data_IF_185682625704
#
_entry.id   IF_185682625704
#
_cell.length_a   1.000
_cell.length_b   1.000
_cell.length_c   1.000
_cell.angle_alpha   90.00
_cell.angle_beta   90.00
_cell.angle_gamma   90.00
#
_symmetry.space_group_name_H-M   'P 1'
#
loop_
_entity.id
_entity.type
_entity.pdbx_description
1 polymer ?
#
# COMPACT_ATOMS: atom_id res chain seq x y z
N UNK A 1 -15.05 16.27 -5.75
CA UNK A 1 -15.13 14.94 -6.10
C UNK A 1 -16.07 14.83 -7.38
N UNK A 2 -15.77 13.65 -8.07
CA UNK A 2 -16.51 13.88 -9.66
C UNK A 2 -18.00 13.01 -9.11
N UNK A 3 -18.71 13.41 -10.10
CA UNK A 3 -20.03 13.37 -10.30
C UNK A 3 -20.42 11.81 -10.39
N UNK A 4 -18.86 11.49 -11.24
CA UNK A 4 -19.21 10.02 -11.44
C UNK A 4 -18.87 9.09 -9.87
N UNK A 5 -17.69 9.51 -9.66
CA UNK A 5 -17.25 8.96 -8.46
C UNK A 5 -18.64 8.80 -7.48
N UNK A 6 -19.58 9.57 -7.16
CA UNK A 6 -20.25 9.93 -6.31
C UNK A 6 -21.45 8.96 -6.82
N UNK A 7 -22.08 8.62 -8.09
CA UNK A 7 -23.02 7.86 -8.62
C UNK A 7 -22.23 6.11 -8.45
N UNK A 8 -20.88 6.01 -8.43
CA UNK A 8 -20.69 4.82 -8.32
C UNK A 8 -20.76 4.26 -7.00
N UNK A 9 -20.36 5.31 -5.63
CA UNK A 9 -20.53 5.11 -4.47
C UNK A 9 -22.05 5.06 -3.92
N UNK A 10 -23.18 5.74 -4.76
CA UNK A 10 -24.53 5.90 -4.53
C UNK A 10 -24.90 4.32 -4.94
N UNK A 11 -24.29 3.97 -6.01
CA UNK A 11 -24.86 2.81 -6.70
C UNK A 11 -24.17 1.15 -5.95
N UNK A 12 -22.77 1.79 -5.04
CA UNK A 12 -22.39 0.37 -4.55
C UNK A 12 -23.71 -0.22 -3.72
N UNK A 13 -24.19 -0.11 -2.74
CA UNK A 13 -25.17 -0.72 -1.65
C UNK A 13 -25.97 -1.57 -2.80
N UNK A 14 -26.73 -0.46 -3.60
CA UNK A 14 -27.95 -1.44 -4.26
C UNK A 14 -26.66 -2.22 -5.06
N UNK A 15 -25.89 -2.29 -5.62
CA UNK A 15 -25.18 -3.44 -6.57
C UNK A 15 -24.74 -4.74 -5.18
N UNK A 16 -24.23 -4.28 -4.28
CA UNK A 16 -24.14 -5.50 -3.26
C UNK A 16 -25.13 -6.27 -2.89
N UNK A 17 -26.30 -5.39 -2.89
CA UNK A 17 -27.89 -6.39 -2.88
C UNK A 17 -28.30 -6.83 -3.64
N UNK A 18 -28.03 -6.16 -5.12
CA UNK A 18 -28.07 -7.86 -6.19
C UNK A 18 -27.11 -8.62 -6.43
N UNK A 19 -26.13 -8.62 -6.01
CA UNK A 19 -25.39 -10.00 -5.71
C UNK A 19 -25.46 -10.77 -4.77
N UNK A 20 -26.27 -10.21 -3.63
CA UNK A 20 -26.51 -11.16 -2.53
C UNK A 20 -27.75 -11.77 -3.05
N UNK A 21 -28.99 -10.79 -3.46
CA UNK A 21 -30.14 -11.86 -4.39
C UNK A 21 -29.60 -12.71 -5.20
N UNK A 22 -29.08 -12.66 -6.36
CA UNK A 22 -28.27 -13.26 -7.35
C UNK A 22 -27.69 -14.47 -6.73
N UNK A 23 -26.83 -14.70 -5.64
CA UNK A 23 -25.94 -15.58 -5.31
C UNK A 23 -27.00 -16.48 -4.50
N UNK A 24 -28.03 -16.16 -3.66
CA UNK A 24 -29.53 -17.24 -3.12
C UNK A 24 -29.87 -17.88 -4.28
N UNK A 25 -30.39 -16.70 -5.19
CA UNK A 25 -31.30 -17.14 -6.18
C UNK A 25 -30.90 -18.38 -6.86
N UNK A 26 -29.60 -17.76 -7.47
CA UNK A 26 -29.35 -18.90 -8.51
C UNK A 26 -28.19 -20.28 -8.41
N UNK A 27 -27.63 -19.57 -6.95
CA UNK A 27 -26.86 -20.74 -6.86
C UNK A 27 -25.02 -20.18 -6.67
N UNK A 28 -24.99 -18.71 -6.89
CA UNK A 28 -23.82 -18.38 -7.21
C UNK A 28 -23.49 -17.23 -8.24
N UNK A 29 -22.37 -16.64 -8.70
CA UNK A 29 -22.46 -15.80 -9.56
C UNK A 29 -21.65 -16.57 -10.88
N UNK A 30 -21.73 -15.84 -12.13
CA UNK A 30 -20.89 -16.17 -13.15
C UNK A 30 -19.34 -16.73 -13.03
N UNK A 31 -19.04 -15.88 -12.14
CA UNK A 31 -17.86 -15.91 -11.67
C UNK A 31 -16.98 -17.63 -11.22
N UNK A 32 -16.01 -17.45 -12.39
CA UNK A 32 -15.84 -19.18 -12.72
C UNK A 32 -14.99 -19.66 -11.24
N UNK A 33 -13.74 -18.51 -10.93
CA UNK A 33 -13.46 -18.93 -9.47
C UNK A 33 -13.53 -18.57 -7.99
N UNK A 34 -14.77 -17.63 -7.92
CA UNK A 34 -15.13 -17.17 -6.90
C UNK A 34 -16.43 -17.54 -6.66
N UNK A 35 -17.37 -17.49 -7.21
CA UNK A 35 -19.24 -18.20 -7.71
C UNK A 35 -19.54 -19.17 -6.20
N UNK A 36 -18.56 -19.68 -5.66
CA UNK A 36 -18.79 -20.63 -4.25
C UNK A 36 -19.07 -19.59 -2.96
N UNK A 37 -18.32 -18.66 -3.03
CA UNK A 37 -18.33 -17.90 -1.51
C UNK A 37 -18.86 -16.76 -1.67
N UNK A 38 -19.92 -16.32 -1.01
CA UNK A 38 -20.89 -14.50 -1.25
C UNK A 38 -20.23 -13.79 -0.67
N UNK A 39 -18.82 -13.84 0.32
CA UNK A 39 -17.91 -12.81 0.77
C UNK A 39 -16.63 -12.52 -0.18
N UNK A 40 -16.32 -13.51 -1.31
CA UNK A 40 -15.49 -13.31 -2.46
C UNK A 40 -16.22 -12.27 -3.48
N UNK A 41 -17.76 -12.70 -3.44
CA UNK A 41 -18.27 -12.54 -5.00
C UNK A 41 -18.68 -10.82 -4.14
N UNK A 42 -18.90 -10.22 -3.13
CA UNK A 42 -19.37 -8.83 -2.42
C UNK A 42 -17.57 -7.85 -2.20
N UNK A 43 -16.61 -8.68 -2.16
CA UNK A 43 -14.88 -8.33 -2.57
C UNK A 43 -15.03 -7.85 -3.51
N UNK A 44 -15.38 -8.66 -4.97
CA UNK A 44 -14.97 -8.39 -6.10
C UNK A 44 -15.83 -7.28 -6.44
N UNK A 45 -16.91 -7.07 -6.29
CA UNK A 45 -17.43 -6.25 -6.68
C UNK A 45 -17.38 -4.78 -5.90
N UNK A 46 -16.86 -4.65 -4.74
CA UNK A 46 -16.17 -3.86 -3.77
C UNK A 46 -14.90 -2.86 -4.93
N UNK A 47 -14.12 -3.99 -5.50
CA UNK A 47 -12.65 -3.88 -5.43
C UNK A 47 -12.63 -3.15 -7.15
N UNK A 48 -14.03 -3.71 -7.98
CA UNK A 48 -14.36 -3.35 -9.20
C UNK A 48 -14.95 -2.11 -9.10
N UNK A 49 -15.70 -1.40 -7.75
CA UNK A 49 -16.26 0.16 -7.83
C UNK A 49 -15.23 0.83 -7.33
N UNK A 50 -13.80 0.45 -6.46
CA UNK A 50 -12.83 0.96 -6.18
C UNK A 50 -12.03 1.31 -7.72
N UNK A 51 -11.59 0.31 -8.17
CA UNK A 51 -11.14 0.78 -9.80
C UNK A 51 -12.18 1.55 -10.42
N UNK A 52 -13.08 2.00 -10.61
CA UNK A 52 -14.18 2.82 -11.34
C UNK A 52 -14.14 4.05 -11.38
N UNK A 53 -13.74 4.40 -9.55
CA UNK A 53 -13.14 5.68 -8.83
C UNK A 53 -12.35 6.48 -9.94
N UNK A 54 -12.59 7.76 -9.98
CA UNK A 54 -11.92 8.81 -10.67
C UNK A 54 -10.20 9.01 -9.83
N UNK A 55 -9.11 8.92 -10.89
CA UNK A 55 -8.08 9.26 -10.29
C UNK A 55 -7.76 9.74 -9.35
N UNK A 56 -8.56 11.15 -9.59
CA UNK A 56 -8.65 12.53 -8.67
C UNK A 56 -9.19 12.00 -7.63
N UNK A 57 -9.93 11.28 -6.94
CA UNK A 57 -10.98 10.45 -5.93
C UNK A 57 -10.30 9.52 -5.29
N UNK A 58 -8.80 9.24 -5.74
CA UNK A 58 -8.80 7.91 -5.13
C UNK A 58 -8.59 7.37 -3.70
N UNK A 59 -8.68 9.23 -3.18
CA UNK A 59 -8.08 8.94 -1.52
C UNK A 59 -9.27 8.38 -0.87
N UNK A 60 -10.34 8.44 -1.53
CA UNK A 60 -11.95 8.06 -0.90
C UNK A 60 -11.90 6.54 -0.67
N UNK A 61 -10.77 5.38 -1.25
CA UNK A 61 -10.39 4.87 -1.02
C UNK A 61 -9.56 4.00 0.06
N UNK A 62 -8.22 5.10 0.42
CA UNK A 62 -7.70 5.04 1.48
C UNK A 62 -7.45 6.05 2.11
N UNK A 63 -8.55 6.42 2.51
CA UNK A 63 -8.56 7.90 3.74
C UNK A 63 -7.40 8.29 4.34
N UNK A 64 -6.27 7.38 4.11
CA UNK A 64 -5.56 7.16 5.58
C UNK A 64 -3.77 7.79 5.16
N UNK A 65 -3.08 8.41 6.22
CA UNK A 65 -1.44 9.10 5.86
C UNK A 65 -1.14 7.27 5.77
N UNK A 66 0.20 7.10 5.37
CA UNK A 66 1.45 6.62 5.84
C UNK A 66 1.38 6.39 7.12
N UNK A 67 2.00 7.40 7.25
CA UNK A 67 2.50 7.72 8.78
C UNK A 67 1.42 7.13 9.90
N UNK A 68 -0.54 7.24 9.90
CA UNK A 68 -0.64 6.62 10.23
C UNK A 68 -0.71 5.49 10.37
N UNK A 69 -0.55 4.62 9.20
CA UNK A 69 -0.66 3.12 8.58
C UNK A 69 0.59 2.76 9.44
N UNK A 70 1.72 3.09 9.23
CA UNK A 70 3.01 2.54 9.70
C UNK A 70 2.86 2.81 11.34
N UNK A 71 2.81 4.10 11.94
CA UNK A 71 2.82 4.21 13.20
C UNK A 71 1.76 3.87 13.83
N UNK A 72 0.30 3.99 13.71
CA UNK A 72 -0.33 2.74 14.73
C UNK A 72 -1.50 2.05 14.16
N UNK A 73 -1.70 1.56 13.07
CA UNK A 73 -2.52 0.33 12.51
C UNK A 73 -1.51 -1.12 12.18
N UNK A 74 -0.29 -1.02 11.50
CA UNK A 74 0.84 -2.13 11.47
C UNK A 74 0.85 -2.95 12.98
N UNK A 75 1.46 -1.77 13.74
CA UNK A 75 1.92 -2.30 15.18
C UNK A 75 0.70 -2.94 15.86
N UNK A 76 -0.30 -2.51 15.43
CA UNK A 76 -1.61 -3.03 16.45
C UNK A 76 -2.15 -4.20 15.60
N UNK A 77 -2.07 -4.64 14.18
CA UNK A 77 -2.45 -5.37 13.41
C UNK A 77 -1.41 -6.96 13.46
N UNK A 78 -0.31 -6.07 13.16
CA UNK A 78 1.03 -7.03 12.70
C UNK A 78 2.02 -6.48 14.24
N UNK A 79 1.77 -7.07 15.26
CA UNK A 79 2.89 -6.43 16.63
C UNK A 79 3.92 -7.07 16.49
N UNK A 80 4.03 -8.85 15.93
CA UNK A 80 5.13 -10.04 16.06
C UNK A 80 6.03 -8.99 15.00
N UNK A 81 5.12 -8.84 13.63
CA UNK A 81 6.35 -8.62 12.58
C UNK A 81 7.29 -7.31 13.05
N UNK A 82 6.83 -6.47 13.83
CA UNK A 82 7.19 -4.91 14.25
C UNK A 82 7.87 -5.23 15.09
N UNK A 83 7.80 -6.17 16.01
CA UNK A 83 8.95 -5.75 17.64
C UNK A 83 10.16 -5.81 17.25
N UNK A 84 10.43 -7.16 16.01
CA UNK A 84 12.01 -7.51 15.45
C UNK A 84 12.44 -6.34 14.31
N UNK A 85 11.38 -5.23 14.08
CA UNK A 85 12.04 -4.29 13.41
C UNK A 85 13.06 -2.61 13.94
N UNK A 86 14.09 -3.26 13.77
CA UNK A 86 14.90 -1.68 14.99
C UNK A 86 14.76 -0.77 13.96
N UNK A 87 13.90 0.49 14.94
CA UNK A 87 14.14 1.80 14.13
C UNK A 87 12.79 1.93 13.56
N UNK A 88 11.67 1.05 13.54
CA UNK A 88 10.55 0.92 13.20
C UNK A 88 9.62 2.41 13.04
N UNK A 89 8.90 3.16 11.78
CA UNK A 89 8.28 4.22 11.89
C UNK A 89 8.91 4.98 12.04
N UNK A 90 10.28 4.97 12.38
CA UNK A 90 11.04 6.51 12.44
C UNK A 90 11.23 7.28 10.85
N UNK A 91 10.78 8.56 11.30
CA UNK A 91 10.97 9.84 9.85
C UNK A 91 12.64 9.34 9.53
N UNK A 92 13.05 9.45 7.96
CA UNK A 92 14.24 9.62 7.17
C UNK A 92 13.64 11.29 6.94
N UNK A 93 12.90 11.29 5.86
CA UNK A 93 13.08 12.47 5.22
C UNK A 93 11.76 12.82 5.69
N UNK A 94 11.01 13.94 4.51
CA UNK A 94 9.38 14.77 4.80
C UNK A 94 8.54 13.60 3.69
N UNK A 95 9.45 12.14 3.05
CA UNK A 95 8.75 11.80 2.05
C UNK A 95 9.30 10.43 2.28
N UNK A 96 9.60 9.77 3.53
CA UNK A 96 10.00 8.45 3.66
C UNK A 96 9.62 8.12 5.41
N UNK A 97 10.14 6.68 5.50
CA UNK A 97 10.00 6.14 6.83
C UNK A 97 11.12 4.93 6.73
N UNK A 98 11.79 5.06 7.98
CA UNK A 98 12.67 3.76 8.09
C UNK A 98 11.30 2.48 8.84
N UNK A 99 11.09 1.61 7.77
CA UNK A 99 10.48 0.46 8.56
C UNK A 99 11.77 -0.62 9.33
N UNK A 100 12.48 -0.54 9.06
CA UNK A 100 14.01 -1.44 9.68
C UNK A 100 15.00 -0.16 9.47
N UNK A 101 15.72 -0.31 10.52
CA UNK A 101 16.91 0.77 10.49
C UNK A 101 17.93 0.51 11.52
N UNK A 102 19.27 -0.59 11.36
CA UNK A 102 20.30 -0.45 11.67
C UNK A 102 21.70 0.64 12.30
N UNK A 103 21.83 0.44 13.42
CA UNK A 103 22.59 2.00 13.60
C UNK A 103 23.93 1.67 13.09
N UNK A 104 24.58 0.56 12.92
CA UNK A 104 25.69 0.53 12.96
C UNK A 104 25.72 0.26 11.26
N UNK A 105 25.15 0.64 10.35
CA UNK A 105 25.18 0.35 8.88
C UNK A 105 26.53 0.40 8.02
N UNK A 106 27.15 -0.31 7.27
CA UNK A 106 27.84 0.33 6.44
C UNK A 106 27.57 0.60 5.17
N UNK A 107 28.27 1.36 4.28
CA UNK A 107 28.32 1.59 3.13
C UNK A 107 27.64 0.20 2.12
N UNK A 108 28.20 -1.40 2.33
CA UNK A 108 28.25 -2.19 1.59
C UNK A 108 26.97 -2.90 1.97
N UNK A 109 26.06 -2.65 3.35
CA UNK A 109 24.99 -3.40 3.53
C UNK A 109 23.99 -2.87 3.03
N UNK A 110 22.92 -3.89 2.81
CA UNK A 110 21.90 -3.48 1.51
C UNK A 110 20.71 -2.98 2.52
N UNK A 111 20.06 -2.23 1.26
CA UNK A 111 18.95 -1.41 1.92
C UNK A 111 17.81 -1.53 1.09
N UNK A 112 16.61 -2.29 1.11
CA UNK A 112 15.41 -2.56 0.49
C UNK A 112 14.39 -0.94 0.48
N UNK A 113 14.55 -0.73 -0.52
CA UNK A 113 14.09 1.04 -0.74
C UNK A 113 12.60 0.11 -1.63
N UNK A 114 12.00 0.69 -0.63
CA UNK A 114 10.07 0.14 -1.00
C UNK A 114 9.41 1.45 -1.68
N UNK A 115 8.85 1.11 -2.73
CA UNK A 115 7.73 2.03 -3.08
C UNK A 115 6.27 1.20 -3.20
N UNK A 116 5.43 1.45 -2.36
CA UNK A 116 4.23 0.88 -2.57
C UNK A 116 3.38 0.85 -3.97
N UNK A 117 2.71 -0.41 -4.01
CA UNK A 117 1.75 -0.08 -5.28
C UNK A 117 0.44 1.17 -5.21
N UNK A 118 -0.37 1.05 -5.99
CA UNK A 118 -1.74 1.63 -6.12
C UNK A 118 -1.69 2.83 -7.20
N UNK A 119 -1.31 2.48 -8.55
CA UNK A 119 -0.83 3.35 -9.64
C UNK A 119 -0.83 4.87 -9.13
N UNK A 120 -0.45 5.64 -8.19
CA UNK A 120 0.09 6.69 -7.98
C UNK A 120 -0.83 7.39 -7.64
N UNK A 121 -2.24 7.11 -7.34
CA UNK A 121 -3.49 7.33 -6.90
C UNK A 121 -4.06 6.98 -5.69
N UNK A 122 -3.88 5.91 -5.08
CA UNK A 122 -4.10 5.18 -3.92
C UNK A 122 -3.04 5.00 -3.05
N UNK A 123 -3.66 5.17 -1.62
CA UNK A 123 -2.01 5.06 -0.91
C UNK A 123 -1.96 3.52 -0.22
N UNK A 124 -0.93 3.42 0.98
CA UNK A 124 -0.22 2.09 0.93
C UNK A 124 -1.33 0.94 1.24
N UNK A 125 -1.95 -0.13 1.25
CA UNK A 125 -2.58 -1.05 1.99
C UNK A 125 -1.46 -1.65 3.34
N UNK A 126 -2.29 -1.96 4.04
CA UNK A 126 -1.81 -3.00 5.27
C UNK A 126 -1.01 -4.23 4.88
N UNK A 127 -1.55 -5.06 4.16
CA UNK A 127 -0.96 -6.14 3.44
C UNK A 127 0.27 -6.42 2.37
N UNK A 128 0.20 -4.61 1.78
CA UNK A 128 2.26 -4.35 1.08
C UNK A 128 2.94 -4.29 2.57
N UNK A 129 2.78 -3.37 3.44
CA UNK A 129 3.81 -3.20 4.59
C UNK A 129 3.73 -4.69 5.48
N UNK A 130 2.69 -5.56 5.52
CA UNK A 130 3.01 -7.19 5.78
C UNK A 130 3.64 -7.74 4.99
N UNK A 131 3.25 -7.63 3.77
CA UNK A 131 4.23 -9.14 2.49
C UNK A 131 5.72 -8.17 2.76
N UNK A 132 6.20 -7.23 3.39
CA UNK A 132 7.67 -6.90 2.93
C UNK A 132 8.06 -6.79 4.54
N UNK A 133 7.40 -6.78 5.72
CA UNK A 133 8.14 -7.25 6.67
C UNK A 133 8.23 -8.75 6.52
N UNK A 134 7.27 -9.62 5.93
CA UNK A 134 7.09 -11.08 6.30
C UNK A 134 8.57 -11.62 5.22
N UNK A 135 8.79 -10.54 4.15
CA UNK A 135 10.23 -11.14 3.41
C UNK A 135 11.50 -10.81 4.25
N UNK A 136 11.59 -9.31 4.58
CA UNK A 136 12.36 -9.54 5.96
C UNK A 136 12.50 -10.33 7.08
N UNK A 137 11.75 -10.86 7.61
CA UNK A 137 11.73 -11.67 8.59
C UNK A 137 12.29 -13.50 8.27
N UNK A 138 12.01 -13.65 6.61
CA UNK A 138 12.45 -14.65 6.05
C UNK A 138 13.94 -14.50 5.58
N UNK A 139 14.47 -13.51 5.67
CA UNK A 139 15.85 -13.26 5.28
C UNK A 139 17.01 -14.46 6.19
N UNK A 140 18.37 -14.44 6.15
CA UNK A 140 18.87 -15.48 6.25
C UNK A 140 19.53 -14.46 7.55
N UNK A 141 19.56 -15.23 8.79
CA UNK A 141 20.06 -14.07 10.13
C UNK A 141 20.93 -13.26 9.88
N UNK A 142 22.18 -13.41 9.08
CA UNK A 142 23.04 -12.82 8.23
C UNK A 142 22.79 -11.64 7.79
N UNK A 143 21.89 -11.86 6.60
CA UNK A 143 21.67 -10.85 5.78
C UNK A 143 20.40 -10.17 6.34
N UNK A 144 20.12 -10.74 7.46
CA UNK A 144 18.43 -9.49 7.89
C UNK A 144 18.97 -8.44 8.87
N UNK A 145 20.20 -8.86 9.80
CA UNK A 145 21.20 -8.25 10.45
C UNK A 145 21.57 -6.73 10.35
N UNK A 146 22.14 -7.05 8.90
CA UNK A 146 22.36 -5.95 7.99
C UNK A 146 21.72 -5.37 7.72
N UNK A 147 20.40 -5.76 6.97
CA UNK A 147 19.47 -5.46 6.08
C UNK A 147 18.37 -4.47 6.48
N UNK A 148 18.38 -3.07 6.05
CA UNK A 148 17.47 -1.94 6.43
C UNK A 148 16.53 -1.65 5.41
N UNK A 149 15.62 -1.75 5.79
CA UNK A 149 14.02 -1.16 4.61
C UNK A 149 13.44 0.01 5.03
N UNK A 150 13.75 1.17 4.19
CA UNK A 150 13.36 2.11 3.62
C UNK A 150 11.97 1.83 3.01
N UNK A 151 11.06 2.64 3.04
CA UNK A 151 9.63 2.96 2.51
C UNK A 151 9.28 4.35 2.02
N UNK A 152 8.64 5.08 0.83
CA UNK A 152 9.13 5.55 -0.05
C UNK A 152 7.50 6.20 0.30
N UNK A 153 7.48 7.31 1.17
CA UNK A 153 6.22 7.88 1.19
C UNK A 153 5.72 9.10 0.09
N UNK A 154 5.93 8.62 -1.03
CA UNK A 154 5.69 9.15 -1.91
C UNK A 154 3.93 10.35 -2.43
N UNK A 155 4.48 11.53 -3.04
CA UNK A 155 2.98 12.29 -3.08
C UNK A 155 2.29 11.53 -4.30
N UNK A 156 1.01 11.66 -4.11
CA UNK A 156 -0.04 10.73 -4.74
C UNK A 156 -0.47 12.16 -5.70
N UNK A 157 -1.00 11.23 -6.90
CA UNK A 157 -1.68 12.16 -8.12
C UNK A 157 -3.48 12.81 -7.64
N UNK A 158 -3.70 11.89 -6.68
CA UNK A 158 -5.69 12.11 -5.77
C UNK A 158 -4.99 12.99 -5.05
N UNK A 159 -3.85 13.53 -4.69
CA UNK A 159 -3.69 14.96 -3.23
C UNK A 159 -3.26 16.25 -4.78
N UNK A 160 -3.43 15.59 -5.69
CA UNK A 160 -3.04 17.47 -6.57
C UNK A 160 -1.85 17.09 -7.65
N UNK A 161 -0.96 16.23 -7.00
CA UNK A 161 0.01 16.14 -7.50
C UNK A 161 -0.23 15.93 -9.23
N UNK A 162 1.04 16.30 -9.71
CA UNK A 162 0.95 15.85 -11.28
C UNK A 162 1.44 14.73 -11.60
N UNK A 163 0.70 14.18 -13.28
CA UNK A 163 0.94 12.92 -13.12
C UNK A 163 2.49 12.81 -13.99
N UNK A 164 2.57 11.30 -14.75
CA UNK A 164 3.48 10.25 -14.91
C UNK A 164 4.95 10.91 -15.38
N UNK A 165 5.01 11.99 -15.95
CA UNK A 165 6.97 12.18 -16.32
C UNK A 165 7.30 12.69 -15.54
N UNK A 166 6.87 13.75 -14.57
CA UNK A 166 7.25 14.11 -13.52
C UNK A 166 7.63 13.30 -12.13
N UNK A 167 6.68 12.14 -12.00
CA UNK A 167 6.94 11.31 -10.70
C UNK A 167 7.87 9.71 -10.96
N UNK A 168 8.40 9.54 -12.56
CA UNK A 168 9.81 8.95 -12.36
C UNK A 168 10.47 9.86 -12.25
N UNK A 169 10.48 10.49 -12.64
CA UNK A 169 12.05 11.51 -12.89
C UNK A 169 12.17 11.79 -10.83
N UNK A 170 11.05 12.05 -10.17
CA UNK A 170 11.12 12.33 -9.04
C UNK A 170 11.69 11.28 -8.18
N UNK A 171 11.08 9.71 -8.58
CA UNK A 171 11.79 8.69 -8.00
C UNK A 171 12.98 8.30 -8.26
N UNK A 172 13.39 8.60 -9.58
CA UNK A 172 14.89 8.62 -9.94
C UNK A 172 15.72 9.44 -9.41
N UNK A 173 15.16 10.89 -9.09
CA UNK A 173 15.86 11.85 -8.21
C UNK A 173 16.18 11.46 -6.94
N UNK A 174 14.73 10.88 -6.32
CA UNK A 174 14.78 10.21 -5.15
C UNK A 174 16.13 9.23 -4.81
N UNK A 175 15.52 8.26 -5.80
CA UNK A 175 16.78 6.76 -5.40
C UNK A 175 18.20 7.28 -5.95
N UNK A 176 18.86 8.62 -6.86
CA UNK A 176 19.79 9.27 -6.98
C UNK A 176 20.55 10.10 -6.04
N UNK A 177 19.45 10.76 -5.19
CA UNK A 177 19.66 11.20 -4.16
C UNK A 177 20.16 10.45 -3.31
N UNK A 178 19.05 9.73 -2.88
CA UNK A 178 19.45 8.72 -1.61
C UNK A 178 20.58 7.55 -1.93
N UNK A 179 21.25 7.30 -2.95
CA UNK A 179 22.49 6.60 -3.24
C UNK A 179 23.55 7.71 -2.71
N UNK A 180 23.66 8.44 -3.36
CA UNK A 180 24.49 9.56 -2.78
C UNK A 180 24.64 10.02 -1.43
N UNK A 181 23.45 10.08 -0.39
CA UNK A 181 23.41 10.60 0.99
C UNK A 181 23.79 9.36 1.21
N UNK A 182 22.95 7.71 1.35
CA UNK A 182 23.48 6.77 1.98
C UNK A 182 24.63 6.00 1.78
N UNK A 183 25.62 6.48 0.65
CA UNK A 183 27.02 6.11 0.35
C UNK A 183 26.77 4.73 -0.23
N UNK A 184 25.98 4.19 -1.46
CA UNK A 184 25.50 3.10 -1.82
C UNK A 184 26.43 3.36 -3.24
#
# INVERSE_FOLDING_TARGET
>A
MSLRSILILLKLPFDLLVVILRFYIFGGLRFRRYNRELRNCLRLRIYRAALTVDILDGKLIGPHSNAFLIRKVIPYILSTLVENCPGYGKRFDPQSFWLVKHNDRKPSDPVIIFSHGGGYYIQTMPSQIQSLLSIYQLLDEDVQKRTSILFLDYKLVSDGYPSLPSFISLMRLTISFWMREMRI
#
